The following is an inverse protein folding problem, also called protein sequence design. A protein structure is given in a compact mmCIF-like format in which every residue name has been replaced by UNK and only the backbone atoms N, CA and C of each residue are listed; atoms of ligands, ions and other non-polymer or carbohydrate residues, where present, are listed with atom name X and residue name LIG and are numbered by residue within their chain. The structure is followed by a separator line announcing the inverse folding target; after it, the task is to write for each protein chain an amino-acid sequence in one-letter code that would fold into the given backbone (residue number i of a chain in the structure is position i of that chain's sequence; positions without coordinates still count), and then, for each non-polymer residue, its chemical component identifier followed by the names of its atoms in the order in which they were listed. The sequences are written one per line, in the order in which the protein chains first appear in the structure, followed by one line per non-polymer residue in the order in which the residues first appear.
data_IF_071053709099
#
_entry.id   IF_071053709099
#
_cell.length_a   1.000
_cell.length_b   1.000
_cell.length_c   1.000
_cell.angle_alpha   90.00
_cell.angle_beta   90.00
_cell.angle_gamma   90.00
#
_symmetry.space_group_name_H-M   'P 1'
#
loop_
_entity.id
_entity.type
_entity.pdbx_description
1 polymer ?
#
# COMPACT_ATOMS: atom_id res chain seq x y z
N UNK A 1 -39.11 -12.25 -12.42
CA UNK A 1 -38.46 -11.97 -11.14
C UNK A 1 -37.08 -13.04 -10.50
N UNK A 2 -36.28 -12.95 -11.32
CA UNK A 2 -34.80 -13.87 -11.43
C UNK A 2 -33.38 -13.24 -10.38
N UNK A 3 -33.37 -14.27 -9.89
CA UNK A 3 -31.47 -13.88 -9.84
C UNK A 3 -31.15 -12.76 -8.74
N UNK A 4 -30.68 -12.63 -8.02
CA UNK A 4 -29.22 -12.95 -7.21
C UNK A 4 -29.63 -13.80 -5.65
N UNK A 5 -28.86 -14.84 -6.06
CA UNK A 5 -27.97 -15.43 -5.19
C UNK A 5 -26.94 -16.37 -5.53
N UNK A 6 -25.88 -15.05 -5.39
CA UNK A 6 -24.34 -15.37 -5.95
C UNK A 6 -23.56 -16.00 -4.27
N UNK A 7 -23.94 -16.98 -4.24
CA UNK A 7 -22.62 -17.65 -3.98
C UNK A 7 -21.37 -17.22 -3.07
N UNK A 8 -21.47 -16.87 -2.16
CA UNK A 8 -20.25 -16.93 -0.78
C UNK A 8 -20.26 -18.75 -0.46
N UNK A 9 -19.07 -19.03 -1.82
CA UNK A 9 -18.40 -20.32 -1.56
C UNK A 9 -16.89 -20.26 -2.75
N UNK A 10 -16.05 -19.56 -1.51
CA UNK A 10 -15.15 -19.61 -1.48
C UNK A 10 -14.23 -19.75 -0.43
N UNK A 11 -15.00 -20.63 0.48
CA UNK A 11 -13.57 -20.89 1.78
C UNK A 11 -12.72 -22.03 1.63
N UNK A 12 -11.48 -21.06 0.54
CA UNK A 12 -10.16 -21.53 0.39
C UNK A 12 -9.46 -22.37 1.80
N UNK A 13 -9.17 -23.24 1.80
CA UNK A 13 -8.47 -24.51 2.38
C UNK A 13 -7.19 -23.88 2.92
N UNK A 14 -6.48 -23.98 4.26
CA UNK A 14 -4.96 -23.19 4.13
C UNK A 14 -4.11 -24.42 3.60
N UNK A 15 -3.24 -23.64 2.89
CA UNK A 15 -2.33 -24.27 1.73
C UNK A 15 -1.64 -25.72 2.79
N UNK A 16 -1.90 -26.42 2.44
CA UNK A 16 -1.04 -27.75 3.37
C UNK A 16 0.30 -27.65 3.87
N UNK A 17 1.25 -27.07 3.52
CA UNK A 17 2.29 -27.26 3.22
C UNK A 17 3.47 -26.43 4.30
N UNK A 18 3.02 -25.79 5.26
CA UNK A 18 4.19 -24.93 6.15
C UNK A 18 3.47 -24.95 7.29
N UNK A 19 4.57 -25.37 8.59
CA UNK A 19 4.10 -25.13 9.94
C UNK A 19 4.15 -23.64 10.27
N UNK A 20 2.87 -22.83 9.61
CA UNK A 20 2.21 -21.53 10.08
C UNK A 20 1.56 -21.77 11.01
N UNK A 21 1.76 -21.51 12.00
CA UNK A 21 1.22 -21.34 13.42
C UNK A 21 -0.57 -20.59 13.41
N UNK A 22 -1.09 -20.94 13.06
CA UNK A 22 -2.65 -20.29 13.19
C UNK A 22 -2.96 -20.33 14.38
N UNK A 23 -4.13 -19.45 14.54
CA UNK A 23 -4.79 -19.23 15.45
C UNK A 23 -6.15 -20.43 15.33
N UNK A 24 -6.52 -20.85 16.36
CA UNK A 24 -7.21 -21.95 16.04
C UNK A 24 -8.65 -21.53 17.48
N UNK A 25 -9.48 -21.75 17.12
CA UNK A 25 -10.82 -21.79 17.72
C UNK A 25 -11.14 -22.44 18.65
N UNK A 26 -11.78 -22.26 20.23
CA UNK A 26 -11.78 -23.86 21.06
C UNK A 26 -13.04 -24.55 19.85
N UNK A 27 -13.75 -24.38 18.97
CA UNK A 27 -14.01 -25.17 18.24
C UNK A 27 -13.65 -26.58 17.56
N UNK A 28 -12.20 -25.77 17.44
CA UNK A 28 -10.99 -26.73 16.42
C UNK A 28 -11.22 -26.19 14.95
N UNK A 29 -12.07 -25.47 14.86
CA UNK A 29 -11.55 -24.42 13.17
C UNK A 29 -10.60 -23.41 13.62
N UNK A 30 -9.83 -23.31 12.46
CA UNK A 30 -8.64 -22.19 12.43
C UNK A 30 -9.56 -20.84 12.29
N UNK A 31 -8.93 -19.62 12.58
CA UNK A 31 -9.28 -18.29 12.74
C UNK A 31 -8.95 -16.99 11.76
N UNK A 32 -9.78 -16.95 10.59
CA UNK A 32 -9.13 -15.79 10.23
C UNK A 32 -9.06 -14.52 10.47
N UNK A 33 -8.36 -13.54 9.78
CA UNK A 33 -7.83 -11.91 10.27
C UNK A 33 -8.59 -11.44 9.52
N UNK A 34 -9.61 -10.60 10.02
CA UNK A 34 -10.92 -9.46 9.91
C UNK A 34 -10.31 -7.99 9.34
N UNK A 35 -9.02 -7.57 10.67
CA UNK A 35 -8.26 -6.69 10.13
C UNK A 35 -7.84 -6.23 11.64
N UNK A 36 -6.64 -5.16 11.45
CA UNK A 36 -5.80 -4.73 11.85
C UNK A 36 -5.75 -2.96 12.40
N UNK A 37 -5.56 -2.73 13.68
CA UNK A 37 -5.42 -1.48 14.17
C UNK A 37 -4.37 -0.97 14.55
N UNK A 38 -3.67 0.00 14.49
CA UNK A 38 -2.63 0.21 14.62
C UNK A 38 -2.56 1.40 15.82
N UNK A 39 -2.24 0.89 16.95
CA UNK A 39 -1.98 1.60 18.09
C UNK A 39 -0.97 1.98 18.74
N UNK A 40 -0.69 3.22 17.95
CA UNK A 40 0.73 4.09 18.37
C UNK A 40 0.91 4.24 20.02
N UNK A 41 1.74 3.50 21.03
CA UNK A 41 1.65 3.77 22.33
C UNK A 41 2.83 4.56 22.61
N UNK A 42 2.99 4.79 24.00
CA UNK A 42 3.70 5.69 24.92
C UNK A 42 4.96 4.25 24.73
N UNK A 43 4.82 3.08 25.25
CA UNK A 43 5.20 1.83 25.11
C UNK A 43 5.91 1.08 23.97
N UNK A 44 5.49 1.38 23.12
CA UNK A 44 5.82 0.66 21.60
C UNK A 44 4.50 0.96 20.65
N UNK A 45 4.51 0.44 19.68
CA UNK A 45 3.69 0.30 18.68
C UNK A 45 2.83 -1.54 18.94
N UNK A 46 1.98 -0.85 19.50
CA UNK A 46 0.94 -2.35 19.53
C UNK A 46 -0.40 -2.35 18.56
N UNK A 47 -0.34 -3.51 18.27
CA UNK A 47 -1.70 -3.64 17.11
C UNK A 47 -2.52 -4.75 17.89
N UNK A 48 -4.16 -4.06 17.34
CA UNK A 48 -5.14 -4.84 17.48
C UNK A 48 -5.62 -5.64 16.41
N UNK A 49 -5.18 -7.01 16.50
CA UNK A 49 -5.57 -7.90 15.96
C UNK A 49 -6.59 -8.55 16.02
N UNK A 50 -7.47 -8.35 14.96
CA UNK A 50 -9.21 -8.96 15.23
C UNK A 50 -9.04 -10.50 14.00
N UNK A 51 -9.63 -11.59 14.88
CA UNK A 51 -9.78 -12.42 13.99
C UNK A 51 -11.05 -13.41 14.68
N UNK A 52 -11.91 -13.88 13.53
CA UNK A 52 -12.68 -14.08 13.45
C UNK A 52 -12.92 -15.88 13.06
N UNK A 53 -13.38 -16.84 13.68
CA UNK A 53 -13.65 -18.01 13.22
C UNK A 53 -14.12 -18.91 12.13
N UNK A 54 -13.40 -19.49 11.48
CA UNK A 54 -14.05 -19.91 10.07
C UNK A 54 -15.73 -20.75 10.32
N UNK A 55 -15.85 -21.22 11.44
CA UNK A 55 -16.82 -22.18 11.89
C UNK A 55 -17.87 -21.54 12.86
N UNK A 56 -17.47 -21.51 13.94
CA UNK A 56 -18.71 -20.75 14.66
C UNK A 56 -18.34 -19.30 14.57
N UNK A 57 -17.93 -18.09 13.72
CA UNK A 57 -18.00 -17.06 13.82
C UNK A 57 -17.76 -16.30 15.26
N UNK A 58 -16.94 -16.57 16.27
CA UNK A 58 -16.84 -16.20 16.98
C UNK A 58 -15.04 -14.77 16.79
N UNK A 59 -15.45 -13.71 17.54
CA UNK A 59 -14.56 -12.58 17.27
C UNK A 59 -13.71 -12.85 18.78
N UNK A 60 -12.56 -12.22 18.22
CA UNK A 60 -11.18 -12.40 19.15
C UNK A 60 -10.26 -11.32 18.92
N UNK A 61 -10.13 -10.37 19.79
CA UNK A 61 -9.51 -9.46 19.19
C UNK A 61 -7.70 -9.72 19.75
N UNK A 62 -6.45 -9.76 19.54
CA UNK A 62 -5.49 -9.82 20.21
C UNK A 62 -4.73 -8.67 20.24
N UNK A 63 -4.45 -8.28 21.54
CA UNK A 63 -3.21 -6.68 21.54
C UNK A 63 -1.73 -7.66 21.38
N UNK A 64 -0.90 -7.04 20.52
CA UNK A 64 0.22 -8.06 20.49
C UNK A 64 1.09 -6.58 19.71
N UNK A 65 2.21 -6.61 20.45
CA UNK A 65 3.61 -5.82 19.55
C UNK A 65 3.70 -5.61 18.56
N UNK A 66 3.46 -4.90 17.51
CA UNK A 66 3.63 -5.26 16.14
C UNK A 66 4.74 -6.20 15.49
N UNK A 67 5.79 -5.92 15.90
CA UNK A 67 6.98 -7.53 15.94
C UNK A 67 6.22 -8.35 16.28
N UNK A 68 5.75 -9.02 16.61
CA UNK A 68 5.20 -10.35 16.88
C UNK A 68 3.39 -10.50 16.60
N UNK A 69 2.88 -9.55 15.86
CA UNK A 69 1.78 -9.47 15.01
C UNK A 69 1.39 -10.77 14.07
N UNK A 70 2.60 -10.73 13.18
CA UNK A 70 2.52 -11.41 11.55
C UNK A 70 2.31 -12.81 11.84
N UNK A 71 2.19 -13.76 12.98
CA UNK A 71 1.93 -15.07 12.94
C UNK A 71 0.29 -14.90 12.99
N UNK A 72 -0.14 -13.96 13.55
CA UNK A 72 -1.62 -14.17 13.47
C UNK A 72 -2.68 -13.24 12.54
N UNK A 73 -1.66 -13.31 11.31
CA UNK A 73 -2.01 -12.58 10.07
C UNK A 73 -1.98 -13.35 8.67
N UNK A 74 -3.19 -14.32 7.91
CA UNK A 74 -2.93 -15.14 7.29
C UNK A 74 -2.92 -14.87 5.99
N UNK A 75 -2.90 -13.40 5.72
CA UNK A 75 -2.86 -12.90 4.10
C UNK A 75 -2.12 -11.70 3.95
N UNK A 76 -2.37 -11.08 3.02
CA UNK A 76 -1.86 -9.94 2.76
C UNK A 76 -2.72 -8.83 3.20
N UNK A 77 -2.46 -7.71 4.09
CA UNK A 77 -3.72 -6.53 4.68
C UNK A 77 -2.79 -5.59 5.40
N UNK A 78 -4.16 -4.28 4.92
CA UNK A 78 -3.84 -3.24 5.27
C UNK A 78 -4.53 -3.25 6.36
N UNK A 79 -3.54 -2.18 7.48
CA UNK A 79 -4.56 -1.62 8.85
C UNK A 79 -5.34 -0.38 8.27
N UNK A 80 -6.18 -0.47 9.64
CA UNK A 80 -7.01 0.71 9.21
C UNK A 80 -7.01 1.76 9.17
N UNK A 81 -6.15 2.34 9.58
CA UNK A 81 -5.06 3.17 9.50
C UNK A 81 -4.92 3.58 7.95
N UNK A 82 -3.48 2.82 7.31
CA UNK A 82 -2.99 2.65 6.26
C UNK A 82 -4.46 2.59 5.07
N UNK A 83 -5.69 1.59 5.39
CA UNK A 83 -6.87 1.69 4.56
C UNK A 83 -7.55 3.11 4.51
N UNK A 84 -7.81 3.63 5.71
CA UNK A 84 -7.98 5.30 5.64
C UNK A 84 -7.52 6.19 4.76
N UNK A 85 -5.90 6.18 4.92
CA UNK A 85 -4.97 7.00 3.86
C UNK A 85 -6.00 7.18 2.46
N UNK A 86 -5.75 5.48 2.09
CA UNK A 86 -6.08 5.25 1.00
C UNK A 86 -7.18 6.11 0.25
N UNK A 87 -8.27 5.48 1.58
CA UNK A 87 -9.87 6.04 1.26
C UNK A 87 -9.80 7.49 1.21
N UNK A 88 -9.28 8.15 1.91
CA UNK A 88 -9.20 9.75 1.51
C UNK A 88 -8.51 10.49 0.01
N UNK A 89 -8.38 9.40 -0.50
CA UNK A 89 -7.54 9.68 -1.80
C UNK A 89 -9.07 9.48 -3.03
N UNK A 90 -8.67 10.35 -4.39
CA UNK A 90 -9.84 10.13 -5.10
C UNK A 90 -9.61 9.20 -5.69
N UNK A 91 -10.68 8.29 -6.09
CA UNK A 91 -10.90 7.12 -6.79
C UNK A 91 -10.12 6.38 -7.77
N UNK A 92 -9.74 7.23 -8.55
CA UNK A 92 -8.74 6.69 -9.76
C UNK A 92 -7.23 6.81 -8.83
N UNK A 93 -7.22 7.48 -7.84
CA UNK A 93 -5.29 7.15 -6.95
C UNK A 93 -5.46 6.04 -6.35
N UNK A 94 -6.87 5.87 -5.46
CA UNK A 94 -7.00 4.89 -5.18
C UNK A 94 -6.48 3.26 -5.86
N UNK A 95 -7.26 3.45 -6.50
CA UNK A 95 -6.77 2.15 -8.10
C UNK A 95 -5.01 1.95 -8.32
N UNK A 96 -4.94 2.91 -8.57
CA UNK A 96 -3.69 3.19 -8.62
C UNK A 96 -2.63 2.97 -7.67
N UNK A 97 -2.97 3.28 -6.64
CA UNK A 97 -2.20 3.25 -5.17
C UNK A 97 -1.66 1.98 -4.45
N UNK A 98 -3.24 1.18 -5.09
CA UNK A 98 -3.28 -0.34 -4.03
C UNK A 98 -2.07 -1.19 -4.50
N UNK A 99 -2.22 -1.28 -5.54
CA UNK A 99 -1.23 -2.28 -6.44
C UNK A 99 0.11 -2.05 -6.05
N UNK A 100 0.85 -0.76 -6.31
CA UNK A 100 1.65 -0.20 -6.24
C UNK A 100 2.24 -0.62 -4.41
N UNK A 101 1.65 -0.13 -3.85
CA UNK A 101 1.68 -0.64 -2.39
C UNK A 101 1.83 -2.14 -1.69
N UNK A 102 0.90 -2.72 -2.65
CA UNK A 102 0.90 -4.06 -2.55
C UNK A 102 2.04 -4.89 -2.87
N UNK A 103 2.60 -4.60 -4.15
CA UNK A 103 3.75 -4.95 -4.65
C UNK A 103 5.14 -4.80 -3.89
N UNK A 104 5.18 -3.00 -3.07
CA UNK A 104 6.26 -3.03 -2.63
C UNK A 104 6.38 -3.63 -1.03
N UNK A 105 5.42 -4.30 -0.58
CA UNK A 105 5.55 -4.60 0.69
C UNK A 105 5.53 -6.28 0.54
N UNK A 106 5.62 -6.57 -0.53
CA UNK A 106 5.60 -8.13 -0.98
C UNK A 106 6.91 -8.11 -1.46
N UNK A 107 7.52 -7.41 -2.56
CA UNK A 107 9.57 -6.98 -2.39
C UNK A 107 10.30 -6.89 -1.55
N UNK A 108 9.58 -6.68 0.07
CA UNK A 108 10.11 -6.50 1.45
C UNK A 108 9.46 -7.50 2.18
N UNK A 109 9.13 -8.71 1.75
CA UNK A 109 8.59 -10.12 2.73
C UNK A 109 7.07 -9.76 3.40
N UNK A 110 7.00 -8.10 3.62
CA UNK A 110 6.13 -8.09 4.75
C UNK A 110 4.44 -8.61 3.96
N UNK A 111 3.97 -8.75 5.12
CA UNK A 111 2.47 -9.19 4.60
C UNK A 111 1.47 -8.17 5.57
N UNK A 112 1.95 -6.96 5.60
CA UNK A 112 0.78 -5.95 6.54
C UNK A 112 1.67 -4.55 5.91
N UNK A 113 0.70 -3.90 5.36
CA UNK A 113 0.62 -2.71 5.12
C UNK A 113 0.14 -1.81 5.84
N UNK A 114 1.36 -1.07 6.34
CA UNK A 114 1.05 -0.59 7.67
C UNK A 114 0.90 0.94 7.20
N UNK A 115 0.60 2.44 7.88
CA UNK A 115 0.76 3.86 7.58
C UNK A 115 2.56 3.96 7.51
N UNK A 116 3.47 3.47 8.02
CA UNK A 116 4.75 3.76 7.93
C UNK A 116 5.20 3.39 6.29
N UNK A 117 4.86 2.33 6.09
CA UNK A 117 5.16 1.23 4.65
C UNK A 117 4.09 2.06 3.58
N UNK A 118 3.30 2.42 3.60
CA UNK A 118 1.85 3.13 2.77
C UNK A 118 3.13 4.40 2.67
N UNK A 119 3.32 4.82 3.65
CA UNK A 119 4.04 6.26 3.53
C UNK A 119 5.75 6.26 2.34
N UNK A 120 6.52 5.00 2.98
CA UNK A 120 7.14 4.58 2.50
C UNK A 120 7.20 4.81 0.96
N UNK A 121 6.47 3.49 0.61
CA UNK A 121 5.55 3.31 -0.64
C UNK A 121 5.11 4.35 -1.56
N UNK A 122 4.37 5.39 -0.89
CA UNK A 122 4.64 6.71 -1.58
C UNK A 122 5.62 7.45 -1.88
N UNK A 123 6.33 7.30 -0.79
CA UNK A 123 7.79 8.57 -1.22
C UNK A 123 8.50 7.78 -2.19
N UNK A 124 8.81 6.08 -2.19
CA UNK A 124 9.68 5.46 -2.29
C UNK A 124 9.71 4.44 -3.87
N UNK A 125 8.07 3.83 -3.58
CA UNK A 125 7.26 3.06 -4.25
C UNK A 125 7.03 3.58 -6.35
N UNK A 126 7.79 3.81 -6.87
CA UNK A 126 7.93 4.85 -7.77
C UNK A 126 6.74 4.53 -8.69
N UNK A 127 6.55 6.19 -8.97
CA UNK A 127 5.69 6.51 -9.87
C UNK A 127 6.89 5.74 -11.20
N UNK A 128 6.35 4.79 -12.36
CA UNK A 128 7.01 4.28 -13.55
C UNK A 128 7.45 5.20 -13.78
N UNK A 129 8.81 4.97 -14.38
CA UNK A 129 9.46 6.04 -15.44
C UNK A 129 9.71 5.87 -16.71
N UNK A 130 9.32 6.52 -17.44
CA UNK A 130 9.54 5.89 -19.05
C UNK A 130 11.09 5.65 -19.18
N UNK A 131 11.29 4.65 -19.90
CA UNK A 131 13.25 4.49 -20.14
C UNK A 131 13.54 5.64 -20.43
N UNK A 132 12.82 6.39 -21.32
CA UNK A 132 13.31 7.60 -22.06
C UNK A 132 13.30 8.85 -21.01
N UNK A 133 12.31 8.88 -20.38
CA UNK A 133 12.39 9.73 -18.93
C UNK A 133 13.87 9.63 -18.07
N UNK A 134 13.84 8.18 -18.00
CA UNK A 134 14.85 8.26 -16.92
C UNK A 134 15.75 8.76 -17.78
N UNK A 135 16.27 8.26 -19.08
CA UNK A 135 17.60 8.68 -19.48
C UNK A 135 17.78 10.00 -19.78
N UNK A 136 16.58 10.98 -19.43
CA UNK A 136 16.90 12.48 -18.94
C UNK A 136 17.31 12.74 -17.93
N UNK A 137 16.51 12.15 -16.87
CA UNK A 137 16.84 12.23 -15.51
C UNK A 137 18.34 12.40 -14.93
N UNK A 138 18.78 11.08 -15.73
CA UNK A 138 20.44 10.74 -15.26
C UNK A 138 21.01 11.86 -16.06
N UNK A 139 20.71 12.62 -16.97
CA UNK A 139 21.85 13.35 -17.82
C UNK A 139 21.42 14.88 -16.67
N UNK A 140 20.85 15.01 -15.57
CA UNK A 140 20.69 16.33 -14.97
C UNK A 140 21.75 16.21 -13.83
N UNK A 141 22.19 17.29 -13.44
CA UNK A 141 23.12 17.31 -12.64
C UNK A 141 22.77 16.37 -11.21
N UNK A 142 23.94 15.88 -10.68
CA UNK A 142 23.38 15.30 -9.25
C UNK A 142 22.26 16.14 -8.40
N UNK A 143 23.22 17.28 -8.30
CA UNK A 143 22.96 18.34 -6.59
C UNK A 143 21.52 18.43 -7.43
N UNK A 144 20.26 18.88 -8.41
CA UNK A 144 19.38 18.94 -8.67
C UNK A 144 18.35 17.63 -8.96
N UNK A 145 19.20 16.48 -9.46
CA UNK A 145 18.14 15.38 -9.64
C UNK A 145 17.35 15.04 -8.48
N UNK A 146 17.73 14.84 -7.66
CA UNK A 146 16.59 14.62 -6.19
C UNK A 146 15.94 15.41 -6.37
N UNK A 147 15.94 16.64 -6.06
CA UNK A 147 14.80 17.86 -6.14
C UNK A 147 13.56 17.65 -7.36
N UNK A 148 14.58 17.30 -8.82
CA UNK A 148 13.68 17.15 -10.04
C UNK A 148 12.67 15.79 -9.53
N UNK A 149 13.30 14.79 -9.57
CA UNK A 149 12.82 13.33 -9.38
C UNK A 149 11.56 13.72 -8.31
N UNK A 150 11.48 14.11 -7.30
CA UNK A 150 10.50 14.48 -6.36
C UNK A 150 9.47 15.07 -7.05
N UNK A 151 9.83 16.21 -7.16
CA UNK A 151 8.13 17.06 -8.27
C UNK A 151 7.85 16.63 -9.39
N UNK A 152 8.44 15.73 -10.09
CA UNK A 152 7.96 15.26 -11.07
C UNK A 152 6.85 14.10 -10.50
N UNK A 153 7.08 12.98 -9.84
CA UNK A 153 6.68 12.01 -9.32
C UNK A 153 5.73 12.78 -8.46
N UNK A 154 5.73 14.26 -7.87
CA UNK A 154 4.17 14.57 -7.08
C UNK A 154 3.82 15.31 -8.24
N UNK A 155 3.92 16.09 -9.48
CA UNK A 155 3.14 16.17 -10.51
C UNK A 155 2.21 15.23 -11.10
N UNK A 156 3.17 14.03 -11.53
CA UNK A 156 2.37 12.79 -11.92
C UNK A 156 1.41 12.45 -11.04
N UNK A 157 1.44 11.95 -9.56
CA UNK A 157 0.61 11.50 -9.01
C UNK A 157 -0.30 12.89 -8.70
N UNK A 158 -0.73 13.83 -8.37
CA UNK A 158 -1.39 15.25 -8.64
C UNK A 158 -2.26 14.96 -9.77
N UNK A 159 -1.61 14.38 -11.09
CA UNK A 159 -2.45 14.17 -12.11
C UNK A 159 -3.22 13.10 -12.67
N UNK A 160 -2.55 12.17 -11.04
CA UNK A 160 -3.59 10.76 -11.20
C UNK A 160 -2.70 9.87 -12.57
N UNK A 161 -1.25 9.98 -12.63
CA UNK A 161 -0.63 9.58 -13.76
C UNK A 161 0.39 8.61 -12.88
N UNK A 162 -0.27 7.27 -13.55
CA UNK A 162 0.78 5.99 -13.01
C UNK A 162 2.30 6.32 -13.41
N UNK A 163 2.80 7.08 -14.32
CA UNK A 163 4.28 6.89 -14.93
C UNK A 163 4.90 8.33 -15.23
N UNK A 164 5.71 9.04 -15.24
CA UNK A 164 6.26 10.04 -15.30
C UNK A 164 7.34 9.56 -16.79
N UNK A 165 6.18 10.60 -17.58
CA UNK A 165 6.70 10.79 -19.14
C UNK A 165 7.24 11.94 -19.72
N UNK A 166 8.02 11.59 -20.23
CA UNK A 166 8.75 12.40 -20.95
C UNK A 166 7.93 14.29 -21.40
N UNK A 167 7.24 13.81 -21.70
CA UNK A 167 6.02 15.01 -21.55
C UNK A 167 6.07 15.70 -20.31
N UNK A 168 5.40 15.34 -19.65
CA UNK A 168 5.02 16.08 -17.76
C UNK A 168 7.05 16.55 -17.77
N UNK A 169 7.98 16.14 -18.30
CA UNK A 169 9.07 16.59 -17.97
C UNK A 169 9.29 18.08 -18.89
N UNK A 170 9.50 18.06 -19.69
CA UNK A 170 9.23 19.36 -20.71
C UNK A 170 8.35 20.25 -20.37
N UNK A 171 7.21 19.76 -19.91
CA UNK A 171 6.29 20.70 -18.93
C UNK A 171 6.83 21.37 -17.52
N UNK A 172 7.15 20.36 -17.23
CA UNK A 172 7.86 20.99 -15.57
C UNK A 172 9.23 22.27 -16.24
N UNK A 173 10.07 21.58 -16.97
CA UNK A 173 11.05 22.12 -17.71
C UNK A 173 10.99 23.70 -18.40
N UNK A 174 9.16 23.81 -18.77
CA UNK A 174 8.81 24.93 -19.31
C UNK A 174 8.57 26.20 -18.28
N UNK A 175 8.09 25.64 -16.81
CA UNK A 175 7.32 26.37 -15.56
C UNK A 175 8.69 26.62 -15.64
N UNK A 176 9.55 25.88 -14.94
CA UNK A 176 10.91 26.59 -14.17
C UNK A 176 11.79 27.53 -15.18
N UNK A 177 11.87 26.77 -16.38
CA UNK A 177 12.74 28.14 -17.20
C UNK A 177 12.60 28.58 -18.24
N UNK A 178 10.62 28.82 -18.22
CA UNK A 178 10.14 29.27 -19.24
C UNK A 178 9.42 30.78 -18.49
N UNK A 179 9.72 30.45 -16.91
CA UNK A 179 9.99 32.53 -16.32
C UNK A 179 10.85 33.24 -16.81
N UNK A 180 12.24 33.10 -17.35
CA UNK A 180 13.03 33.88 -17.69
C UNK A 180 12.48 34.58 -19.04
N UNK A 181 11.65 34.01 -19.55
CA UNK A 181 11.20 34.46 -20.74
C UNK A 181 10.03 35.83 -21.50
N UNK A 182 9.74 36.01 -20.36
CA UNK A 182 8.58 37.20 -20.72
C UNK A 182 8.94 38.63 -20.44
N UNK A 183 10.09 38.94 -21.13
CA UNK A 183 10.70 40.50 -21.62
C UNK A 183 9.86 40.20 -22.95
N UNK A 184 8.56 41.48 -22.67
CA UNK A 184 8.39 42.61 -23.99
C UNK A 184 6.94 42.83 -23.89
#
# INVERSE_FOLDING_TARGET
MSEEQETISSFSAPPSSLRVSFLVCGCGRWMHTQGIEERPGSGGDHWLVRSECCGCRWRVGLEVGAADAHPFIDRLMWTDEARHLLDRMPPYVQALMKPVVDEYVRDRGQRVVTTALFGEARRGGAVRWDADAEARLSRVPASVRTMAKAELEKTSLERGQASVTVALMEELKARYFGMAGQKT
#
